data_IF_116831180109
#
_entry.id   IF_116831180109
#
_cell.length_a   1.000
_cell.length_b   1.000
_cell.length_c   1.000
_cell.angle_alpha   90.00
_cell.angle_beta   90.00
_cell.angle_gamma   90.00
#
_symmetry.space_group_name_H-M   'P 1'
#
loop_
_entity.id
_entity.type
_entity.pdbx_description
1 polymer ?
#
# COMPACT_ATOMS: atom_id res chain seq x y z
N UNK A 1 -6.62 4.31 2.68
CA UNK A 1 -7.02 5.47 3.87
C UNK A 1 -7.07 4.84 5.48
N UNK A 2 -8.31 4.06 5.81
CA UNK A 2 -8.23 3.50 7.33
C UNK A 2 -6.82 2.40 7.66
N UNK A 3 -6.48 1.83 6.43
CA UNK A 3 -5.33 1.16 7.17
C UNK A 3 -4.42 1.76 7.02
N UNK A 4 -3.94 2.69 6.57
CA UNK A 4 -3.16 3.76 6.82
C UNK A 4 -3.45 4.55 8.51
N UNK A 5 -4.38 4.68 8.54
CA UNK A 5 -4.78 5.64 10.08
C UNK A 5 -4.46 4.21 11.49
N UNK A 6 -4.86 3.27 10.82
CA UNK A 6 -4.00 2.45 11.99
C UNK A 6 -2.74 1.98 11.76
N UNK A 7 -2.61 1.60 11.12
CA UNK A 7 -1.12 1.77 10.90
C UNK A 7 -0.01 2.68 11.83
N UNK A 8 -0.31 4.26 11.64
CA UNK A 8 -0.13 5.49 12.19
C UNK A 8 -0.37 5.46 13.43
N UNK A 9 -1.30 4.90 14.00
CA UNK A 9 -1.40 4.49 15.62
C UNK A 9 -0.83 3.36 15.72
N UNK A 10 -0.66 2.13 14.83
CA UNK A 10 0.15 1.17 15.55
C UNK A 10 2.00 1.36 16.15
N UNK A 11 2.44 2.17 15.42
CA UNK A 11 3.49 2.95 15.39
C UNK A 11 3.53 4.11 16.41
N UNK A 12 2.56 4.44 16.74
CA UNK A 12 2.18 5.95 17.50
C UNK A 12 2.44 7.42 17.23
N UNK A 13 2.12 7.27 15.84
CA UNK A 13 2.47 8.86 15.45
C UNK A 13 1.03 9.04 15.39
N UNK A 14 1.44 10.19 15.88
CA UNK A 14 0.40 11.93 16.20
C UNK A 14 -0.20 12.23 14.72
N UNK A 15 -0.93 11.35 13.55
CA UNK A 15 -1.46 11.49 12.66
C UNK A 15 -2.55 11.64 12.28
N UNK A 16 -3.01 12.72 12.26
CA UNK A 16 -5.17 12.50 12.26
C UNK A 16 -5.32 12.22 10.90
N UNK A 17 -6.66 11.67 11.03
CA UNK A 17 -7.33 10.97 9.93
C UNK A 17 -7.55 11.69 8.52
N UNK A 18 -7.31 13.07 8.65
CA UNK A 18 -7.44 13.91 7.58
C UNK A 18 -6.29 14.37 6.99
N UNK A 19 -4.81 13.93 7.33
CA UNK A 19 -3.75 14.33 6.82
C UNK A 19 -3.87 13.12 5.67
N UNK A 20 -3.97 12.32 5.89
CA UNK A 20 -4.36 11.06 4.82
C UNK A 20 -5.12 11.18 3.66
N UNK A 21 -5.87 11.96 3.95
CA UNK A 21 -7.03 12.16 2.88
C UNK A 21 -5.99 12.86 1.60
N UNK A 22 -4.93 13.49 1.73
CA UNK A 22 -4.19 14.24 1.08
C UNK A 22 -2.53 13.43 0.76
N UNK A 23 -1.99 12.49 1.92
CA UNK A 23 -1.08 11.78 1.33
C UNK A 23 -1.06 10.76 0.59
N UNK A 24 -2.45 9.78 0.95
CA UNK A 24 -2.41 8.63 -0.01
C UNK A 24 -3.15 8.82 -1.41
N UNK A 25 -3.46 9.68 -1.68
CA UNK A 25 -3.87 10.24 -3.31
C UNK A 25 -2.80 10.94 -3.74
N UNK A 26 -2.04 11.80 -3.14
CA UNK A 26 -0.43 11.96 -3.62
C UNK A 26 0.47 10.73 -3.71
N UNK A 27 0.49 10.04 -3.24
CA UNK A 27 1.29 8.73 -3.22
C UNK A 27 0.54 7.75 -4.20
N UNK A 28 -0.31 7.39 -4.27
CA UNK A 28 -1.18 6.91 -5.54
C UNK A 28 -0.91 7.84 -6.81
N UNK A 29 -0.94 9.30 -6.86
CA UNK A 29 -0.79 9.92 -8.07
C UNK A 29 1.16 9.49 -8.79
N UNK A 30 1.74 10.20 -7.44
CA UNK A 30 3.31 9.64 -7.86
C UNK A 30 3.49 8.12 -8.05
N UNK A 31 3.05 6.92 -7.78
CA UNK A 31 3.00 5.30 -7.93
C UNK A 31 2.11 5.10 -9.41
N UNK A 32 1.08 6.10 -9.99
CA UNK A 32 1.28 6.08 -11.56
C UNK A 32 2.07 6.47 -12.76
N UNK A 33 3.24 7.06 -11.84
CA UNK A 33 4.01 7.56 -12.95
C UNK A 33 4.94 6.38 -13.37
N UNK A 34 4.89 5.98 -14.56
CA UNK A 34 5.51 4.81 -14.92
C UNK A 34 7.01 4.44 -15.24
N UNK A 35 7.72 4.72 -14.05
CA UNK A 35 9.25 5.32 -13.92
C UNK A 35 9.47 3.72 -13.36
N UNK A 36 8.32 3.29 -12.63
CA UNK A 36 8.66 2.17 -11.87
C UNK A 36 7.89 0.70 -12.08
N UNK A 37 8.14 -0.58 -11.50
CA UNK A 37 6.99 -1.64 -11.91
C UNK A 37 6.24 -1.47 -10.75
N UNK A 38 5.03 -1.53 -10.73
CA UNK A 38 3.91 -1.12 -9.44
C UNK A 38 4.48 -0.33 -9.16
N UNK A 39 5.02 0.78 -9.15
CA UNK A 39 4.87 2.01 -8.65
C UNK A 39 5.82 2.06 -7.23
N UNK A 40 6.69 0.51 -7.43
CA UNK A 40 7.43 0.34 -5.92
C UNK A 40 8.78 1.06 -6.20
N UNK A 41 8.95 1.77 -4.80
CA UNK A 41 9.65 2.47 -4.19
C UNK A 41 9.52 4.30 -4.91
N UNK A 42 8.52 4.63 -5.62
CA UNK A 42 8.38 5.82 -5.86
C UNK A 42 6.76 6.21 -4.82
N UNK A 43 6.27 5.28 -5.06
CA UNK A 43 5.43 5.40 -3.94
C UNK A 43 5.59 5.60 -2.48
N UNK A 44 6.62 5.02 -2.32
CA UNK A 44 6.94 4.86 -0.93
C UNK A 44 7.88 5.90 -0.89
N UNK A 45 8.46 6.69 -1.11
CA UNK A 45 9.26 7.86 -1.66
C UNK A 45 8.25 8.71 -1.35
N UNK A 46 7.16 9.09 -1.96
CA UNK A 46 6.15 9.49 -2.18
C UNK A 46 5.45 9.61 -0.84
N UNK A 47 5.01 8.64 -0.51
CA UNK A 47 4.50 8.70 1.00
C UNK A 47 5.19 8.92 2.27
N UNK A 48 6.19 8.59 2.28
CA UNK A 48 7.44 9.24 3.32
C UNK A 48 7.51 11.04 3.23
N UNK A 49 7.81 11.42 1.98
CA UNK A 49 7.70 12.56 1.88
C UNK A 49 6.88 13.64 2.46
N UNK A 50 5.44 12.58 2.03
CA UNK A 50 3.95 13.55 2.63
C UNK A 50 3.95 13.47 4.36
N UNK A 51 4.85 12.26 4.94
CA UNK A 51 4.52 11.61 6.28
C UNK A 51 5.41 12.98 6.74
N UNK A 52 6.55 12.89 6.73
CA UNK A 52 7.79 13.44 6.93
C UNK A 52 6.88 15.28 7.21
N UNK A 53 6.40 15.66 5.86
CA UNK A 53 5.56 17.35 5.75
C UNK A 53 4.53 17.45 6.56
N UNK A 54 4.26 16.18 7.81
CA UNK A 54 3.50 16.70 8.64
C UNK A 54 4.12 15.96 10.19
N UNK A 55 5.57 16.52 10.06
CA UNK A 55 6.53 16.33 11.03
C UNK A 55 6.81 14.58 11.74
N UNK A 56 6.51 13.73 11.07
CA UNK A 56 7.32 12.71 11.40
C UNK A 56 8.57 12.56 10.88
N UNK A 57 9.71 12.21 11.83
CA UNK A 57 10.57 11.54 11.41
C UNK A 57 11.18 10.73 10.42
N UNK A 58 12.22 11.06 9.81
CA UNK A 58 12.03 10.02 8.34
C UNK A 58 12.15 8.38 8.26
N UNK A 59 12.96 7.96 9.58
CA UNK A 59 13.19 6.62 9.83
C UNK A 59 11.76 6.08 10.31
N UNK A 60 10.84 6.61 11.00
CA UNK A 60 9.39 6.45 11.15
C UNK A 60 8.25 6.24 10.21
N UNK A 61 8.37 7.48 8.91
CA UNK A 61 7.94 7.51 8.20
C UNK A 61 8.34 6.14 6.99
N UNK A 62 9.43 5.65 6.70
CA UNK A 62 9.99 4.73 6.40
C UNK A 62 9.81 3.70 6.41
N UNK A 63 9.50 3.26 8.05
CA UNK A 63 8.46 2.05 8.44
C UNK A 63 7.01 1.86 7.65
N UNK A 64 6.67 3.27 8.48
CA UNK A 64 5.21 3.14 7.93
C UNK A 64 5.22 2.89 6.76
N UNK A 65 5.85 3.65 5.44
CA UNK A 65 5.73 3.20 4.54
C UNK A 65 5.58 1.81 4.06
N UNK A 66 6.73 1.20 4.36
CA UNK A 66 6.80 -0.46 4.48
C UNK A 66 6.05 -1.04 5.11
N UNK A 67 5.30 -1.16 5.91
CA UNK A 67 3.83 -2.01 6.70
C UNK A 67 3.26 -1.88 5.67
N UNK A 68 2.77 -0.21 5.07
CA UNK A 68 2.07 -0.49 4.11
C UNK A 68 1.92 -1.33 2.88
N UNK A 69 2.85 -1.07 2.35
CA UNK A 69 4.04 -2.09 0.86
C UNK A 69 3.45 -3.52 1.75
N UNK A 70 3.99 -3.98 2.64
CA UNK A 70 3.81 -5.42 3.08
C UNK A 70 1.81 -5.78 2.89
N UNK A 71 1.34 -4.94 3.78
CA UNK A 71 -0.35 -5.07 3.38
C UNK A 71 -0.66 -5.15 2.00
N UNK A 72 -0.44 -4.15 1.21
CA UNK A 72 -0.43 -4.33 -0.15
C UNK A 72 0.22 -5.48 -0.57
N UNK A 73 1.43 -5.99 -0.98
CA UNK A 73 1.66 -7.21 -1.23
C UNK A 73 0.97 -8.66 -0.78
N UNK A 74 0.81 -8.37 0.97
CA UNK A 74 0.42 -9.65 0.92
C UNK A 74 -1.28 -9.73 0.93
N UNK A 75 -1.85 -8.32 0.47
CA UNK A 75 -3.67 -8.73 -0.23
C UNK A 75 -3.24 -9.20 -1.36
N UNK A 76 -2.52 -8.93 -2.36
CA UNK A 76 -2.15 -9.20 -3.89
C UNK A 76 -1.66 -10.54 -3.73
N UNK A 77 -0.81 -11.48 -2.70
CA UNK A 77 -0.81 -12.54 -2.82
C UNK A 77 -1.69 -13.62 -2.73
N UNK A 78 -2.85 -12.96 -1.61
CA UNK A 78 -3.95 -14.01 -1.33
C UNK A 78 -4.72 -13.38 -2.74
N UNK A 79 -4.96 -12.78 -3.12
CA UNK A 79 -5.79 -12.63 -4.36
C UNK A 79 -5.21 -13.44 -5.57
N UNK A 80 -3.69 -13.85 -5.81
CA UNK A 80 -3.11 -14.34 -6.49
C UNK A 80 -3.32 -15.87 -6.23
N UNK A 81 -3.30 -16.02 -4.89
CA UNK A 81 -3.65 -17.72 -4.65
C UNK A 81 -4.70 -18.37 -4.93
N UNK A 82 -5.98 -17.20 -4.70
CA UNK A 82 -7.53 -17.58 -5.15
C UNK A 82 -7.82 -18.01 -6.51
N UNK A 83 -6.86 -16.60 -7.53
CA UNK A 83 -6.67 -16.71 -8.77
C UNK A 83 -6.05 -18.54 -9.10
N UNK A 84 -5.06 -19.12 -8.88
CA UNK A 84 -4.54 -19.97 -9.29
C UNK A 84 -4.87 -20.96 -8.90
N UNK A 85 -5.93 -21.45 -7.61
CA UNK A 85 -6.76 -22.45 -7.30
C UNK A 85 -7.95 -22.20 -8.01
N UNK A 86 -9.20 -20.74 -8.61
CA UNK A 86 -9.80 -20.68 -9.61
C UNK A 86 -9.32 -21.47 -10.61
N UNK A 87 -8.61 -21.62 -11.44
CA UNK A 87 -7.93 -22.31 -12.83
C UNK A 87 -7.74 -23.86 -12.64
N UNK A 88 -8.15 -24.14 -11.56
CA UNK A 88 -7.59 -25.78 -11.32
C UNK A 88 -9.21 -26.40 -11.34
N UNK A 89 -9.95 -25.36 -10.29
CA UNK A 89 -11.75 -25.57 -10.23
C UNK A 89 -12.43 -25.40 -11.66
N UNK A 90 -12.11 -24.54 -12.34
CA UNK A 90 -13.23 -24.24 -13.57
C UNK A 90 -12.72 -24.98 -14.83
N UNK A 91 -11.59 -25.84 -15.07
CA UNK A 91 -11.32 -26.91 -15.67
C UNK A 91 -12.12 -27.98 -15.82
N UNK A 92 -12.68 -27.88 -14.72
CA UNK A 92 -13.64 -29.48 -15.17
C UNK A 92 -14.94 -29.39 -15.44
N UNK A 93 -15.65 -27.58 -15.58
CA UNK A 93 -16.90 -28.01 -16.81
C UNK A 93 -16.57 -27.22 -17.95
N UNK A 94 -15.77 -27.90 -19.13
CA UNK A 94 -15.65 -27.44 -19.85
C UNK A 94 -15.53 -28.76 -21.20
N UNK A 95 -15.98 -30.03 -20.52
CA UNK A 95 -16.59 -31.09 -21.53
C UNK A 95 -17.46 -31.51 -21.37
N UNK A 96 -18.77 -30.86 -21.97
CA UNK A 96 -19.81 -31.06 -22.42
C UNK A 96 -20.43 -30.55 -24.12
#
# INVERSE_FOLDING_TARGET
MISHYFVSLSLGLDLKFYMFIFAVPFASLAASIPISIGGIGIRENAMVFAVMSFGVVESQATLFSFIILFIILFNGLLGGIVYLFKNIFYRSRGII
#
